data_IF_016475300232
#
_entry.id   IF_016475300232
#
_cell.length_a   1.000
_cell.length_b   1.000
_cell.length_c   1.000
_cell.angle_alpha   90.00
_cell.angle_beta   90.00
_cell.angle_gamma   90.00
#
_symmetry.space_group_name_H-M   'P 1'
#
loop_
_entity.id
_entity.type
_entity.pdbx_description
1 polymer ?
#
# COMPACT_ATOMS: atom_id res chain seq x y z
N UNK A 1 8.39 2.90 -13.47
CA UNK A 1 7.11 3.35 -14.07
C UNK A 1 5.71 1.83 -13.88
N UNK A 2 6.56 1.07 -14.18
CA UNK A 2 5.40 -0.16 -14.70
C UNK A 2 4.09 -0.29 -13.42
N UNK A 3 4.71 -0.12 -12.39
CA UNK A 3 3.35 -0.08 -11.25
C UNK A 3 2.41 0.41 -11.15
N UNK A 4 2.11 2.24 -11.64
CA UNK A 4 0.75 2.55 -11.25
C UNK A 4 0.59 2.32 -12.73
N UNK A 5 0.71 1.52 -13.78
CA UNK A 5 0.28 0.93 -15.28
C UNK A 5 -0.30 -0.31 -14.77
N UNK A 6 0.47 -1.31 -13.97
CA UNK A 6 -0.47 -2.51 -13.50
C UNK A 6 -1.32 -2.40 -12.51
N UNK A 7 -1.46 -1.42 -11.55
CA UNK A 7 -2.39 -0.96 -10.62
C UNK A 7 -3.72 -0.45 -11.36
N UNK A 8 -3.57 0.35 -12.55
CA UNK A 8 -4.74 0.78 -13.48
C UNK A 8 -5.19 0.00 -14.44
N UNK A 9 -4.47 -0.75 -14.81
CA UNK A 9 -4.81 -2.61 -16.26
C UNK A 9 -5.78 -3.23 -15.02
N UNK A 10 -5.33 -3.71 -13.39
CA UNK A 10 -6.08 -4.26 -12.81
C UNK A 10 -7.16 -4.10 -12.48
N UNK A 11 -7.59 -2.52 -12.41
CA UNK A 11 -9.02 -1.98 -11.72
C UNK A 11 -9.06 -0.91 -12.78
N UNK A 12 -9.58 -1.40 -13.82
CA UNK A 12 -9.94 -0.39 -15.22
C UNK A 12 -10.90 0.84 -14.99
N UNK A 13 -11.93 0.32 -14.22
CA UNK A 13 -13.45 0.52 -13.77
C UNK A 13 -13.36 1.39 -12.61
N UNK A 14 -12.23 1.33 -11.68
CA UNK A 14 -11.98 1.73 -10.42
C UNK A 14 -11.45 3.42 -10.67
N UNK A 15 -11.65 4.75 -9.91
CA UNK A 15 -11.04 5.71 -9.98
C UNK A 15 -10.09 5.72 -8.60
N UNK A 16 -8.53 5.73 -8.94
CA UNK A 16 -7.89 5.19 -7.74
C UNK A 16 -6.94 6.46 -6.73
N UNK A 17 -7.24 6.64 -5.66
CA UNK A 17 -6.18 7.64 -5.32
C UNK A 17 -5.22 6.60 -4.28
N UNK A 18 -4.24 7.13 -4.69
CA UNK A 18 -3.02 6.62 -3.97
C UNK A 18 -2.29 7.54 -3.22
N UNK A 19 -1.96 7.28 -2.07
CA UNK A 19 -1.27 7.95 -0.79
C UNK A 19 0.43 7.54 -1.08
N UNK A 20 1.37 8.43 -0.95
CA UNK A 20 2.32 8.61 -1.21
C UNK A 20 2.84 9.10 0.33
N UNK A 21 4.42 8.40 0.48
CA UNK A 21 4.91 9.51 1.97
C UNK A 21 6.15 9.85 1.28
N UNK A 22 6.84 11.15 1.35
CA UNK A 22 7.56 12.32 1.45
C UNK A 22 8.43 11.79 0.27
N UNK A 23 9.07 10.38 1.14
CA UNK A 23 10.53 10.13 0.30
C UNK A 23 10.64 10.82 -1.33
N UNK A 24 11.93 10.98 -1.36
CA UNK A 24 12.37 11.40 -2.36
C UNK A 24 12.47 11.13 -3.89
N UNK A 25 12.56 9.88 -3.74
CA UNK A 25 12.03 9.05 -4.55
C UNK A 25 10.73 8.73 -5.32
N UNK A 26 9.81 9.22 -4.86
CA UNK A 26 8.29 9.61 -4.90
C UNK A 26 8.67 11.24 -5.98
N UNK A 27 8.88 12.13 -5.70
CA UNK A 27 9.05 13.03 -6.39
C UNK A 27 9.71 13.56 -7.22
N UNK A 28 9.18 12.36 -8.38
CA UNK A 28 10.30 11.89 -9.99
C UNK A 28 9.10 13.41 -10.83
N UNK A 29 10.15 13.88 -11.50
CA UNK A 29 10.07 14.95 -12.71
C UNK A 29 9.35 14.19 -13.40
N UNK A 30 9.01 12.81 -13.97
CA UNK A 30 8.56 12.21 -15.22
C UNK A 30 7.77 11.24 -14.73
N UNK A 31 6.89 11.11 -13.81
CA UNK A 31 6.17 10.26 -13.25
C UNK A 31 4.78 10.05 -14.62
N UNK A 32 4.66 9.13 -15.53
CA UNK A 32 3.06 8.93 -15.80
C UNK A 32 2.42 7.78 -15.08
N UNK A 33 1.31 8.94 -14.83
CA UNK A 33 0.14 8.56 -13.76
C UNK A 33 -0.85 8.73 -14.87
N UNK A 34 -1.25 7.17 -14.95
CA UNK A 34 -2.54 7.22 -15.68
C UNK A 34 -4.17 7.40 -15.61
N UNK A 35 -4.67 8.14 -15.99
CA UNK A 35 -6.39 8.42 -15.94
C UNK A 35 -6.80 8.38 -14.91
N UNK A 36 -6.70 7.24 -14.42
CA UNK A 36 -7.63 6.57 -13.30
C UNK A 36 -7.31 6.92 -11.83
N UNK A 37 -6.02 6.97 -11.93
CA UNK A 37 -4.84 7.44 -10.58
C UNK A 37 -4.59 8.84 -10.44
N UNK A 38 -5.01 9.11 -9.21
CA UNK A 38 -4.72 10.28 -8.71
C UNK A 38 -3.88 10.11 -7.18
N UNK A 39 -2.27 10.48 -7.80
CA UNK A 39 -1.60 10.96 -6.08
C UNK A 39 -1.63 11.96 -5.43
N UNK A 40 -2.22 11.42 -4.05
CA UNK A 40 -2.02 12.08 -2.70
C UNK A 40 -0.67 11.99 -1.82
N UNK A 41 -0.22 13.01 -1.89
CA UNK A 41 1.09 13.03 -0.83
C UNK A 41 0.62 13.23 0.46
N UNK A 42 1.40 12.53 1.73
CA UNK A 42 0.97 12.34 3.12
C UNK A 42 1.57 13.44 3.76
N UNK A 43 1.43 13.77 4.51
CA UNK A 43 1.99 14.82 5.61
C UNK A 43 3.49 14.65 5.68
N UNK A 44 4.14 15.31 5.78
CA UNK A 44 5.61 15.20 6.22
C UNK A 44 6.08 14.43 7.59
N UNK A 45 6.72 13.73 7.60
CA UNK A 45 7.23 12.97 9.15
C UNK A 45 6.24 12.54 10.17
N UNK A 46 4.67 11.66 9.10
CA UNK A 46 3.39 11.36 10.06
C UNK A 46 3.70 9.51 9.71
N UNK A 47 4.10 9.03 10.36
CA UNK A 47 4.41 7.79 10.39
C UNK A 47 3.04 6.81 10.97
N UNK A 48 2.20 7.75 11.22
CA UNK A 48 0.85 7.00 11.97
C UNK A 48 -0.26 7.80 11.26
N UNK A 49 0.27 8.54 10.03
CA UNK A 49 -1.24 8.46 8.88
C UNK A 49 -0.75 7.54 7.63
N UNK A 50 0.38 6.61 7.68
CA UNK A 50 0.55 6.09 6.85
C UNK A 50 0.17 4.63 6.87
N UNK A 51 -1.04 4.04 6.74
CA UNK A 51 -1.43 2.54 7.14
C UNK A 51 -0.63 1.65 6.20
N UNK A 52 0.32 1.48 5.69
CA UNK A 52 1.33 0.75 4.93
C UNK A 52 1.71 0.58 6.45
N UNK A 53 2.14 1.28 7.31
CA UNK A 53 2.71 0.59 8.39
C UNK A 53 2.60 -0.22 9.11
N UNK A 54 1.17 -0.15 9.04
CA UNK A 54 -0.27 -0.78 10.04
C UNK A 54 0.12 -2.39 9.20
N UNK A 55 0.33 -2.28 7.77
CA UNK A 55 0.07 -3.57 7.34
C UNK A 55 1.61 -4.25 7.56
N UNK A 56 2.69 -3.64 7.25
CA UNK A 56 4.05 -3.68 7.80
C UNK A 56 4.25 -4.42 9.06
N UNK A 57 3.77 -3.72 9.97
CA UNK A 57 3.42 -4.59 11.52
C UNK A 57 2.49 -6.09 11.64
N UNK A 58 1.34 -5.99 11.60
CA UNK A 58 0.86 -7.42 10.51
C UNK A 58 1.56 -8.49 10.04
N UNK A 59 2.14 -7.67 9.00
CA UNK A 59 2.98 -9.01 8.30
C UNK A 59 3.93 -9.56 8.85
N UNK A 60 4.87 -8.21 9.88
CA UNK A 60 5.85 -8.76 10.84
C UNK A 60 5.72 -9.67 11.92
N UNK A 61 4.55 -9.60 12.41
CA UNK A 61 4.13 -10.31 13.37
C UNK A 61 3.03 -11.50 13.33
N UNK A 62 2.38 -11.57 11.99
CA UNK A 62 1.86 -13.20 11.85
C UNK A 62 2.97 -13.64 10.92
N UNK A 63 3.90 -13.45 9.81
CA UNK A 63 4.32 -14.49 9.04
C UNK A 63 6.03 -13.99 9.33
N UNK A 64 6.43 -13.45 10.32
CA UNK A 64 8.25 -13.39 10.44
C UNK A 64 8.34 -13.61 11.98
N UNK A 65 7.26 -14.29 12.69
CA UNK A 65 7.60 -14.10 14.58
C UNK A 65 9.30 -15.03 14.93
N UNK A 66 9.77 -14.48 15.31
CA UNK A 66 11.18 -14.87 15.84
C UNK A 66 10.96 -16.47 14.68
N UNK A 67 11.56 -16.56 13.27
CA UNK A 67 11.72 -17.22 12.25
C UNK A 67 13.05 -16.45 11.43
N UNK A 68 14.06 -17.72 11.57
CA UNK A 68 15.26 -17.84 11.12
C UNK A 68 15.14 -18.94 9.51
N UNK A 69 15.70 -17.35 8.56
CA UNK A 69 15.63 -18.11 6.93
C UNK A 69 16.79 -18.65 6.21
N UNK A 70 16.91 -19.61 5.50
CA UNK A 70 18.07 -20.15 5.21
C UNK A 70 18.71 -19.45 4.17
N UNK A 71 17.93 -19.09 2.83
CA UNK A 71 18.09 -17.87 1.75
C UNK A 71 17.30 -16.71 2.18
N UNK A 72 17.38 -15.81 1.06
CA UNK A 72 16.65 -14.59 0.56
C UNK A 72 15.35 -15.05 0.14
N UNK A 73 15.45 -16.22 -0.99
CA UNK A 73 14.01 -16.61 -0.93
C UNK A 73 13.23 -16.84 -0.48
N UNK A 74 13.45 -17.51 0.83
CA UNK A 74 12.83 -17.81 1.88
C UNK A 74 12.02 -16.49 2.41
N UNK A 75 12.87 -15.46 2.40
CA UNK A 75 11.94 -14.67 2.79
C UNK A 75 11.04 -13.47 1.82
N UNK A 76 11.88 -13.88 0.24
CA UNK A 76 10.35 -13.24 -0.44
C UNK A 76 9.31 -13.97 -0.80
N UNK A 77 9.41 -15.91 -0.75
CA UNK A 77 8.52 -16.33 -0.26
C UNK A 77 7.12 -16.09 0.21
N UNK A 78 7.89 -15.99 1.49
CA UNK A 78 6.85 -16.05 2.46
C UNK A 78 6.46 -14.15 2.68
N UNK A 79 7.39 -13.43 2.37
CA UNK A 79 6.66 -12.41 2.06
C UNK A 79 5.72 -11.95 0.88
N UNK A 80 5.81 -12.90 -0.20
CA UNK A 80 4.62 -13.18 -1.30
C UNK A 80 3.27 -13.40 -0.44
N UNK A 81 3.48 -14.87 -0.24
CA UNK A 81 2.44 -15.38 0.55
C UNK A 81 1.93 -14.25 1.38
N UNK A 82 2.17 -13.73 2.90
CA UNK A 82 1.49 -12.79 3.16
C UNK A 82 0.89 -11.62 2.36
N UNK A 83 1.32 -10.95 1.39
CA UNK A 83 0.82 -10.12 0.42
C UNK A 83 -0.21 -10.63 0.04
N UNK A 84 -0.44 -12.11 -0.53
CA UNK A 84 -1.17 -12.51 -1.71
C UNK A 84 -2.73 -13.23 -0.55
N UNK A 85 -2.27 -13.54 0.90
CA UNK A 85 -3.01 -13.64 1.77
C UNK A 85 -3.98 -12.22 2.35
N UNK A 86 -3.31 -11.17 2.83
CA UNK A 86 -4.20 -10.39 3.11
C UNK A 86 -4.93 -9.56 1.62
N UNK A 87 -4.35 -9.59 0.44
CA UNK A 87 -4.63 -8.60 -0.51
C UNK A 87 -6.28 -9.49 -1.00
N UNK A 88 -6.56 -10.96 -0.14
CA UNK A 88 -7.86 -12.13 -0.43
C UNK A 88 -8.46 -11.70 1.07
N UNK A 89 -8.29 -11.03 1.79
CA UNK A 89 -9.00 -10.71 2.40
C UNK A 89 -9.29 -9.17 3.13
N UNK A 90 -10.04 -8.37 2.01
CA UNK A 90 -10.38 -7.38 2.18
C UNK A 90 -10.90 -6.49 3.84
N UNK A 91 -11.59 -7.82 4.33
CA UNK A 91 -12.45 -7.00 5.09
C UNK A 91 -11.10 -7.01 6.39
N UNK A 92 -10.48 -7.62 6.73
CA UNK A 92 -8.99 -7.66 7.62
C UNK A 92 -8.53 -6.50 7.44
N UNK A 93 -7.87 -6.47 5.75
CA UNK A 93 -7.01 -4.74 5.65
C UNK A 93 -8.30 -3.84 5.96
N UNK A 94 -9.23 -3.71 5.79
CA UNK A 94 -10.07 -2.25 6.44
C UNK A 94 -9.95 -2.31 7.25
N UNK A 95 -9.42 -3.63 8.39
CA UNK A 95 -10.28 -3.23 9.55
C UNK A 95 -8.70 -2.73 10.11
N UNK A 96 -7.56 -2.97 9.24
CA UNK A 96 -6.43 -2.32 9.68
C UNK A 96 -5.86 -1.39 9.57
N UNK A 97 -6.46 -0.91 8.21
CA UNK A 97 -5.42 0.39 7.64
C UNK A 97 -7.21 1.35 6.57
N UNK A 98 -8.51 1.40 6.98
CA UNK A 98 -9.27 1.89 7.05
C UNK A 98 -9.49 3.04 8.03
N UNK A 99 -8.33 3.96 7.87
CA UNK A 99 -8.52 4.95 8.82
C UNK A 99 -9.48 6.09 8.20
N UNK A 100 -10.27 6.94 9.27
CA UNK A 100 -11.70 7.19 9.03
C UNK A 100 -11.35 9.03 8.25
N UNK A 101 -9.84 9.42 8.41
CA UNK A 101 -9.40 10.66 7.87
C UNK A 101 -9.74 10.12 6.05
N UNK A 102 -8.72 8.84 5.75
CA UNK A 102 -9.20 8.44 4.44
C UNK A 102 -10.48 8.55 3.96
N UNK A 103 -11.25 7.65 4.63
CA UNK A 103 -12.74 7.34 4.15
C UNK A 103 -13.30 9.20 3.98
N UNK A 104 -13.20 9.56 4.74
CA UNK A 104 -13.82 11.07 4.66
C UNK A 104 -13.13 11.85 3.42
N UNK A 105 -12.13 11.86 3.36
CA UNK A 105 -10.87 12.72 2.13
C UNK A 105 -11.88 12.25 1.06
N UNK A 106 -12.01 10.76 1.07
CA UNK A 106 -12.60 10.34 -0.17
C UNK A 106 -13.86 10.27 -0.45
N UNK A 107 -14.50 10.76 0.33
CA UNK A 107 -16.19 11.21 0.55
C UNK A 107 -16.35 12.42 0.21
N UNK A 108 -15.19 13.20 0.37
CA UNK A 108 -15.07 14.67 -0.06
C UNK A 108 -14.86 15.22 -1.47
N UNK A 109 -14.08 14.08 -2.13
CA UNK A 109 -13.18 14.44 -3.32
C UNK A 109 -13.91 14.06 -4.38
N UNK A 110 -15.72 13.52 -4.08
CA UNK A 110 -16.66 13.55 -5.19
C UNK A 110 -17.58 13.99 -4.80
#
# INVERSE_FOLDING_TARGET
MTFLKEISQRHPTEYIIMFLDGASWHQAHHLSVPVNIRLSILPPDSPELNPTEHLWDEIREKWFPNRVFNSLAAVEDTLVDSLVTLENDHKSVKGLIGFDWIIDNISNAF
#
